data_IF_597045842056
#
_entry.id   IF_597045842056
#
_cell.length_a   1.000
_cell.length_b   1.000
_cell.length_c   1.000
_cell.angle_alpha   90.00
_cell.angle_beta   90.00
_cell.angle_gamma   90.00
#
_symmetry.space_group_name_H-M   'P 1'
#
loop_
_entity.id
_entity.type
_entity.pdbx_description
1 polymer ?
#
# COMPACT_ATOMS: atom_id res chain seq x y z
N UNK A 1 -6.53 -12.61 -12.85
CA UNK A 1 -6.56 -12.09 -11.71
C UNK A 1 -6.06 -10.76 -11.30
N UNK A 2 -5.26 -10.14 -11.77
CA UNK A 2 -5.21 -9.08 -11.81
C UNK A 2 -5.90 -7.70 -12.17
N UNK A 3 -6.51 -8.14 -13.35
CA UNK A 3 -7.27 -7.36 -13.94
C UNK A 3 -9.13 -7.50 -13.74
N UNK A 4 -9.06 -8.36 -13.16
CA UNK A 4 -10.53 -8.83 -12.45
C UNK A 4 -10.31 -7.91 -10.84
N UNK A 5 -9.25 -7.66 -10.26
CA UNK A 5 -8.98 -7.33 -9.11
C UNK A 5 -9.04 -5.85 -9.51
N UNK A 6 -8.71 -5.29 -10.20
CA UNK A 6 -8.61 -3.98 -11.16
C UNK A 6 -9.84 -3.17 -11.52
N UNK A 7 -10.81 -4.22 -12.21
CA UNK A 7 -12.37 -3.86 -12.05
C UNK A 7 -13.05 -4.04 -10.60
N UNK A 8 -12.76 -4.77 -10.12
CA UNK A 8 -13.20 -5.01 -8.43
C UNK A 8 -13.08 -3.62 -7.72
N UNK A 9 -11.79 -2.74 -8.14
CA UNK A 9 -10.99 -1.58 -7.27
C UNK A 9 -12.26 -1.05 -7.91
N UNK A 10 -13.03 -0.67 -8.81
CA UNK A 10 -13.69 0.09 -9.45
C UNK A 10 -12.89 2.10 -9.66
N UNK A 11 -11.49 1.40 -10.42
CA UNK A 11 -10.35 2.47 -10.58
C UNK A 11 -10.62 3.66 -11.45
N UNK A 12 -12.06 3.28 -12.04
CA UNK A 12 -12.18 4.17 -13.13
C UNK A 12 -13.37 5.42 -11.90
N UNK A 13 -13.39 4.69 -10.85
CA UNK A 13 -13.80 6.02 -9.75
C UNK A 13 -13.00 6.78 -8.62
N UNK A 14 -11.60 5.66 -8.89
CA UNK A 14 -10.58 6.63 -8.45
C UNK A 14 -9.24 6.69 -9.52
N UNK A 15 -8.55 7.80 -9.57
CA UNK A 15 -7.59 8.19 -10.82
C UNK A 15 -6.47 6.67 -10.61
N UNK A 16 -6.16 5.60 -11.90
CA UNK A 16 -5.91 4.85 -11.96
C UNK A 16 -4.37 5.17 -12.49
N UNK A 17 -3.79 6.60 -12.27
CA UNK A 17 -2.76 6.62 -12.19
C UNK A 17 -1.80 6.58 -10.09
N UNK A 18 -2.72 6.50 -9.52
CA UNK A 18 -2.30 6.10 -8.17
C UNK A 18 -2.12 5.02 -7.52
N UNK A 19 -3.01 4.13 -8.51
CA UNK A 19 -2.74 2.49 -8.10
C UNK A 19 -2.43 1.61 -9.38
N UNK A 20 -1.44 0.63 -8.93
CA UNK A 20 -0.51 -0.05 -10.21
C UNK A 20 -0.94 -1.88 -9.53
N UNK A 21 -1.52 -2.35 -10.29
CA UNK A 21 -1.24 -4.12 -9.90
C UNK A 21 -0.64 -4.76 -10.87
N UNK A 22 -0.08 -5.54 -10.57
CA UNK A 22 1.03 -6.57 -10.78
C UNK A 22 0.75 -7.92 -10.51
N UNK A 23 1.23 -9.11 -11.35
CA UNK A 23 1.38 -10.10 -10.73
C UNK A 23 2.06 -10.69 -10.81
N UNK A 24 2.54 -11.27 -9.78
CA UNK A 24 4.18 -11.57 -9.04
C UNK A 24 4.31 -13.19 -9.19
N UNK A 25 5.06 -14.04 -9.02
CA UNK A 25 5.74 -15.21 -8.75
C UNK A 25 5.02 -15.63 -7.16
N UNK A 26 4.44 -14.71 -5.87
CA UNK A 26 3.71 -15.55 -5.38
C UNK A 26 2.36 -14.84 -5.04
N UNK A 27 2.12 -14.15 -5.95
CA UNK A 27 0.63 -13.89 -5.85
C UNK A 27 0.90 -12.17 -6.77
N UNK A 28 0.26 -11.34 -5.94
CA UNK A 28 -0.80 -10.16 -6.51
C UNK A 28 0.40 -9.00 -5.79
N UNK A 29 1.53 -8.25 -6.80
CA UNK A 29 1.25 -6.45 -5.47
C UNK A 29 0.96 -5.88 -6.19
N UNK A 30 0.32 -5.05 -5.69
CA UNK A 30 -0.66 -3.44 -5.51
C UNK A 30 0.33 -2.16 -4.89
N UNK A 31 0.32 -1.41 -5.67
CA UNK A 31 1.26 -0.40 -5.18
C UNK A 31 0.31 1.14 -5.21
N UNK A 32 0.54 1.74 -3.78
CA UNK A 32 -0.26 2.98 -4.27
C UNK A 32 0.46 4.25 -3.60
N UNK A 33 0.69 4.92 -5.23
CA UNK A 33 1.13 5.80 -5.16
C UNK A 33 0.84 7.12 -4.32
N UNK A 34 1.67 8.01 -3.76
CA UNK A 34 0.86 8.98 -3.32
C UNK A 34 1.26 10.08 -3.84
N UNK A 35 0.18 10.70 -4.60
CA UNK A 35 0.55 11.40 -6.07
C UNK A 35 0.14 13.15 -5.33
N UNK A 36 0.17 13.90 -6.15
CA UNK A 36 0.32 15.32 -5.79
C UNK A 36 -0.95 16.40 -5.92
N UNK A 37 -1.98 15.34 -6.64
CA UNK A 37 -3.46 15.67 -6.68
C UNK A 37 -4.34 15.01 -5.74
N UNK A 38 -4.09 13.66 -5.81
CA UNK A 38 -4.68 12.87 -4.54
C UNK A 38 -3.36 11.95 -4.17
N UNK A 39 -2.94 12.53 -2.60
CA UNK A 39 -2.26 12.22 -1.53
C UNK A 39 -2.91 11.56 -0.22
N UNK A 40 -2.01 9.89 -0.26
CA UNK A 40 -2.71 9.08 0.19
C UNK A 40 -2.46 9.77 1.99
N UNK A 41 -1.67 10.47 2.18
CA UNK A 41 -1.30 11.40 3.61
C UNK A 41 -1.21 12.15 3.92
N UNK A 42 -1.66 13.23 4.43
CA UNK A 42 -1.53 14.45 4.75
C UNK A 42 -0.14 14.95 4.62
N UNK A 43 -0.02 16.22 4.65
CA UNK A 43 1.61 16.34 4.42
C UNK A 43 2.43 16.17 5.54
N UNK A 44 3.87 15.66 5.30
CA UNK A 44 5.13 15.05 6.33
C UNK A 44 4.26 14.17 7.38
N UNK A 45 2.91 13.51 7.41
CA UNK A 45 2.28 12.78 8.66
C UNK A 45 2.17 11.77 7.80
N UNK A 46 1.79 10.71 8.93
CA UNK A 46 0.78 9.24 8.52
C UNK A 46 -0.43 9.08 9.05
N UNK A 47 -0.87 10.15 9.08
CA UNK A 47 -2.48 10.13 8.92
C UNK A 47 -2.88 10.75 7.76
N UNK A 48 -4.29 9.61 7.04
CA UNK A 48 -4.49 9.36 6.00
C UNK A 48 -5.38 10.31 5.86
N UNK A 49 -5.30 10.61 4.50
CA UNK A 49 -6.47 11.80 3.72
C UNK A 49 -7.89 11.47 3.38
N UNK A 50 -8.75 11.98 3.09
CA UNK A 50 -10.01 11.28 2.57
C UNK A 50 -10.01 10.52 1.99
N UNK A 51 -8.97 10.78 0.63
CA UNK A 51 -8.64 9.90 -0.56
C UNK A 51 -7.90 8.78 0.15
N UNK A 52 -7.23 8.68 0.91
CA UNK A 52 -6.53 8.07 1.51
C UNK A 52 -7.18 6.93 2.28
N UNK A 53 -7.81 6.89 2.89
CA UNK A 53 -9.09 6.48 3.34
C UNK A 53 -10.20 5.62 2.77
N UNK A 54 -10.44 6.48 1.22
CA UNK A 54 -11.57 5.45 0.46
C UNK A 54 -11.16 4.23 -0.14
N UNK A 55 -9.08 4.72 -0.76
CA UNK A 55 -8.58 3.70 -0.69
C UNK A 55 -8.54 2.47 0.09
N UNK A 56 -8.05 3.07 1.42
CA UNK A 56 -8.16 1.27 2.09
C UNK A 56 -9.31 0.96 2.54
N UNK A 57 -10.58 1.82 2.24
CA UNK A 57 -11.85 1.00 2.63
C UNK A 57 -11.95 0.22 1.03
N UNK A 58 -11.90 0.41 0.38
CA UNK A 58 -12.11 -0.78 -0.36
C UNK A 58 -11.04 -1.87 -0.89
N UNK A 59 -9.37 -1.45 -0.82
CA UNK A 59 -8.39 -2.17 -0.49
C UNK A 59 -8.93 -3.73 0.66
N UNK A 60 -9.56 -3.17 1.56
CA UNK A 60 -9.50 -3.52 2.92
C UNK A 60 -10.77 -4.94 2.27
N UNK A 61 -11.92 -4.33 1.70
CA UNK A 61 -13.18 -5.07 1.09
C UNK A 61 -12.62 -6.14 0.38
N UNK A 62 -11.70 -5.75 -0.67
CA UNK A 62 -11.00 -6.85 -1.35
C UNK A 62 -10.32 -8.04 -1.08
N UNK A 63 -9.52 -7.44 0.23
CA UNK A 63 -8.74 -8.73 0.28
C UNK A 63 -9.25 -9.31 1.61
N UNK A 64 -10.10 -8.68 1.75
CA UNK A 64 -11.16 -10.16 3.00
C UNK A 64 -11.81 -10.85 2.20
N UNK A 65 -11.88 -11.09 1.23
CA UNK A 65 -12.80 -11.88 0.16
C UNK A 65 -11.98 -12.87 -0.25
N UNK A 66 -10.64 -12.84 -0.05
CA UNK A 66 -9.60 -13.70 -0.75
C UNK A 66 -8.71 -14.24 0.72
N UNK A 67 -8.42 -15.67 1.00
CA UNK A 67 -7.49 -16.12 1.67
C UNK A 67 -6.36 -15.83 1.24
N UNK A 68 -5.10 -14.84 1.87
CA UNK A 68 -4.24 -14.24 1.56
C UNK A 68 -3.11 -14.12 2.89
N UNK A 69 -2.12 -13.96 2.84
CA UNK A 69 -1.27 -13.23 3.59
C UNK A 69 -0.90 -11.89 2.91
N UNK A 70 -0.48 -10.77 4.08
CA UNK A 70 0.13 -9.80 3.18
C UNK A 70 0.98 -8.77 4.18
N UNK A 71 2.25 -8.65 3.07
CA UNK A 71 3.31 -8.11 3.38
C UNK A 71 3.13 -6.38 3.30
N UNK A 72 3.53 -5.28 3.86
CA UNK A 72 3.16 -3.97 3.73
C UNK A 72 5.26 -3.65 3.50
N UNK A 73 5.28 -2.92 2.18
CA UNK A 73 6.64 -2.16 2.16
C UNK A 73 6.06 -0.44 1.73
N UNK A 74 6.77 0.59 2.72
CA UNK A 74 6.53 1.86 2.63
C UNK A 74 7.53 2.27 2.22
N UNK A 75 7.56 3.46 1.06
CA UNK A 75 8.46 4.22 0.79
C UNK A 75 8.18 5.40 0.70
N UNK A 76 8.97 6.29 1.05
CA UNK A 76 9.18 7.57 1.15
C UNK A 76 10.00 8.50 0.23
N UNK A 77 10.25 9.58 0.09
CA UNK A 77 10.93 10.11 -0.81
C UNK A 77 12.31 11.42 0.27
N UNK A 78 13.46 11.30 -0.50
CA UNK A 78 14.42 11.96 0.13
C UNK A 78 14.10 12.87 0.63
N UNK A 79 13.19 13.85 0.19
CA UNK A 79 12.53 15.31 0.61
C UNK A 79 11.88 15.55 2.04
N UNK A 80 11.54 13.97 2.54
CA UNK A 80 10.98 13.44 3.62
C UNK A 80 12.09 13.78 4.69
N UNK A 81 13.20 13.38 4.17
CA UNK A 81 14.44 13.54 5.16
C UNK A 81 14.54 14.97 6.00
N UNK A 82 14.78 15.11 6.82
CA UNK A 82 15.17 15.77 7.94
C UNK A 82 14.39 16.60 8.19
N UNK A 83 12.63 16.92 8.09
CA UNK A 83 11.55 17.33 7.69
C UNK A 83 11.32 17.16 9.41
N UNK A 84 11.38 16.09 9.88
CA UNK A 84 11.30 16.01 11.25
C UNK A 84 11.93 16.99 12.33
N UNK A 85 10.84 17.65 13.59
CA UNK A 85 12.18 18.24 14.28
C UNK A 85 12.74 17.29 15.19
N UNK A 86 13.77 17.78 15.02
CA UNK A 86 15.07 16.89 15.44
C UNK A 86 15.53 15.84 14.53
N UNK A 87 16.74 15.56 14.76
CA UNK A 87 17.51 14.57 13.94
C UNK A 87 17.16 13.08 13.54
N UNK A 88 16.17 12.48 14.22
CA UNK A 88 15.59 11.26 14.49
C UNK A 88 14.25 11.28 13.49
N UNK A 89 13.91 12.04 13.33
CA UNK A 89 12.77 12.46 12.21
C UNK A 89 13.31 11.87 10.75
N UNK A 90 13.35 11.22 10.30
CA UNK A 90 13.95 10.49 9.60
C UNK A 90 12.39 9.83 8.38
N UNK A 91 13.04 10.04 6.93
CA UNK A 91 12.54 9.14 6.34
C UNK A 91 12.00 7.71 6.69
N UNK A 92 12.68 7.01 7.47
CA UNK A 92 12.68 5.68 7.57
C UNK A 92 11.34 5.81 9.15
N UNK A 93 11.42 6.31 9.83
CA UNK A 93 10.14 6.44 10.91
C UNK A 93 9.09 6.65 10.65
N UNK A 94 9.33 7.83 9.28
CA UNK A 94 7.87 8.06 8.67
C UNK A 94 7.80 7.11 7.68
N UNK A 95 8.26 6.33 7.07
CA UNK A 95 7.64 5.26 6.28
C UNK A 95 7.49 4.00 7.30
N UNK A 96 7.82 3.94 8.16
CA UNK A 96 7.34 2.89 8.94
C UNK A 96 5.94 3.29 9.99
N UNK A 97 5.90 4.00 10.16
CA UNK A 97 4.81 5.06 10.63
C UNK A 97 3.83 5.30 9.67
N UNK A 98 3.55 5.27 8.25
CA UNK A 98 2.83 4.91 7.40
C UNK A 98 2.28 3.60 7.12
N UNK A 99 3.09 2.68 7.40
CA UNK A 99 2.89 0.92 6.63
C UNK A 99 2.21 0.87 7.93
N UNK A 100 1.88 1.25 9.53
CA UNK A 100 1.41 0.79 10.43
C UNK A 100 0.12 1.44 10.29
N UNK A 101 0.06 2.84 9.64
CA UNK A 101 -1.36 3.87 9.54
C UNK A 101 -2.07 2.94 8.32
N UNK A 102 -1.58 2.46 7.27
CA UNK A 102 -2.09 1.35 6.37
C UNK A 102 -2.32 0.29 7.41
N UNK A 103 -1.82 -0.36 8.05
CA UNK A 103 -2.27 -1.77 8.81
C UNK A 103 -3.63 -1.47 9.45
N UNK A 104 -3.63 -0.71 10.32
CA UNK A 104 -4.50 -0.21 11.14
C UNK A 104 -5.83 0.12 10.30
N UNK A 105 -5.74 0.82 9.16
CA UNK A 105 -6.91 1.14 8.43
C UNK A 105 -7.47 0.13 7.61
N UNK A 106 -6.82 -0.74 6.82
CA UNK A 106 -6.91 -1.99 6.84
C UNK A 106 -8.16 -2.63 7.72
N UNK A 107 -7.24 -3.43 8.88
CA UNK A 107 -7.87 -4.39 9.83
C UNK A 107 -8.86 -3.41 10.87
N UNK A 108 -9.25 -2.26 10.61
CA UNK A 108 -10.63 -1.37 11.16
C UNK A 108 -11.28 -1.75 9.57
N UNK A 109 -11.60 -0.74 8.97
CA UNK A 109 -12.08 -1.47 7.47
C UNK A 109 -13.05 -2.90 7.27
N UNK A 110 -11.71 -3.99 7.44
CA UNK A 110 -12.27 -5.21 7.32
C UNK A 110 -12.69 -5.78 9.01
N UNK A 111 -13.04 -4.86 9.49
CA UNK A 111 -13.66 -5.44 10.77
C UNK A 111 -13.01 -6.53 11.43
N UNK A 112 -11.42 -6.61 11.55
CA UNK A 112 -10.81 -7.18 12.43
C UNK A 112 -10.42 -8.24 11.40
N UNK A 113 -10.86 -8.83 9.90
CA UNK A 113 -10.81 -9.84 9.18
C UNK A 113 -9.55 -9.76 8.86
N UNK A 114 -8.91 -8.92 8.59
CA UNK A 114 -7.23 -8.83 8.25
C UNK A 114 -6.29 -8.61 9.37
N UNK A 115 -6.98 -8.73 10.80
CA UNK A 115 -5.66 -9.07 11.47
C UNK A 115 -5.07 -10.55 11.75
N UNK A 116 -3.86 -10.21 12.06
CA UNK A 116 -3.32 -11.81 12.10
C UNK A 116 -3.00 -12.16 10.06
N UNK A 117 -3.35 -11.50 9.63
CA UNK A 117 -2.89 -11.89 8.25
C UNK A 117 -1.93 -11.10 7.49
N UNK A 118 -1.49 -10.01 8.22
CA UNK A 118 -0.12 -9.45 8.10
C UNK A 118 1.26 -9.86 8.67
N UNK A 119 2.19 -10.28 7.51
CA UNK A 119 3.25 -10.93 7.68
C UNK A 119 4.30 -9.98 7.95
N UNK A 120 4.10 -8.83 7.90
CA UNK A 120 5.47 -7.68 7.86
C UNK A 120 4.86 -6.42 7.55
N UNK A 121 5.87 -5.39 8.50
CA UNK A 121 5.25 -4.17 7.80
C UNK A 121 7.38 -4.10 7.75
N UNK A 122 7.53 -2.75 6.57
CA UNK A 122 8.55 -2.69 6.29
C UNK A 122 8.97 -1.34 5.86
N UNK A 123 9.42 -0.54 6.43
CA UNK A 123 9.87 1.00 6.58
C UNK A 123 11.15 1.12 5.67
N UNK A 124 11.22 1.60 4.62
CA UNK A 124 12.51 1.46 3.69
C UNK A 124 12.85 3.27 3.48
N UNK A 125 12.19 3.86 3.82
CA UNK A 125 12.58 5.07 3.74
C UNK A 125 12.69 6.10 2.06
N UNK A 126 13.91 6.17 1.80
CA UNK A 126 14.21 6.54 0.72
C UNK A 126 14.84 6.20 -0.18
N UNK A 127 15.41 4.86 0.57
CA UNK A 127 16.76 4.12 0.06
C UNK A 127 16.32 3.63 -1.07
N UNK A 128 14.73 3.02 -1.63
CA UNK A 128 14.44 2.47 -2.39
C UNK A 128 13.60 2.93 -3.49
N UNK A 129 14.26 4.07 -4.37
CA UNK A 129 13.63 4.82 -5.15
C UNK A 129 12.72 4.20 -6.68
N UNK A 130 11.80 4.26 -7.32
CA UNK A 130 11.52 3.60 -8.52
C UNK A 130 12.21 4.29 -9.61
N UNK A 131 13.58 4.12 -9.58
CA UNK A 131 14.12 4.84 -10.61
C UNK A 131 13.76 4.44 -12.19
N UNK A 132 13.69 3.43 -12.39
CA UNK A 132 13.09 2.50 -13.47
C UNK A 132 12.01 3.07 -14.18
N UNK A 133 11.10 3.69 -12.98
CA UNK A 133 10.03 4.03 -13.25
C UNK A 133 9.71 5.50 -13.35
N UNK A 134 10.16 6.23 -12.74
CA UNK A 134 9.91 7.61 -12.57
C UNK A 134 11.78 8.51 -11.93
N UNK A 135 12.63 8.29 -13.37
CA UNK A 135 13.99 8.28 -12.57
C UNK A 135 14.02 9.86 -12.59
N UNK A 136 13.59 11.29 -12.50
CA UNK A 136 13.16 12.50 -12.67
C UNK A 136 12.44 13.04 -11.72
N UNK A 137 11.61 12.07 -11.03
CA UNK A 137 10.34 12.20 -10.13
C UNK A 137 10.18 11.82 -8.69
N UNK A 138 11.07 12.37 -7.79
CA UNK A 138 11.07 11.68 -6.42
C UNK A 138 10.10 11.59 -5.80
N UNK A 139 9.13 12.40 -6.31
CA UNK A 139 7.83 12.54 -5.15
C UNK A 139 6.95 11.60 -5.63
N UNK A 140 6.80 10.60 -6.81
CA UNK A 140 6.54 9.30 -7.45
C UNK A 140 7.48 7.99 -6.51
N UNK A 141 8.05 8.70 -6.09
CA UNK A 141 8.88 7.28 -4.95
C UNK A 141 8.20 7.08 -3.53
N UNK A 142 7.27 8.09 -3.38
CA UNK A 142 6.47 8.03 -2.44
C UNK A 142 4.97 6.92 -2.64
N UNK A 143 4.82 5.56 -1.84
CA UNK A 143 4.48 4.81 -2.25
C UNK A 143 4.28 3.78 -1.03
N UNK A 144 3.29 2.89 -1.21
CA UNK A 144 3.09 1.84 -0.26
C UNK A 144 2.82 0.47 -1.14
N UNK A 145 3.52 -0.39 -0.83
CA UNK A 145 3.31 -1.31 -1.72
C UNK A 145 2.48 -2.34 -1.22
N UNK A 146 1.85 -3.15 -1.56
CA UNK A 146 1.05 -4.29 -0.79
C UNK A 146 1.63 -5.36 -1.66
N UNK A 147 2.21 -6.51 -0.75
CA UNK A 147 2.59 -7.70 -1.56
C UNK A 147 1.77 -8.95 -1.22
N UNK A 148 0.85 -9.58 -1.73
CA UNK A 148 -0.11 -9.91 -1.22
C UNK A 148 -0.10 -11.64 -2.00
N UNK A 149 0.32 -12.27 -0.32
CA UNK A 149 0.81 -13.88 -1.29
C UNK A 149 -0.68 -14.65 -0.92
N UNK A 150 -0.99 -15.24 -1.88
CA UNK A 150 -2.70 -16.47 -1.88
C UNK A 150 -1.79 -17.16 -0.98
N UNK A 151 -2.96 -17.92 -0.42
CA UNK A 151 -2.70 -19.20 0.11
C UNK A 151 -3.65 -20.05 -0.69
N UNK A 152 -3.08 -20.77 -1.49
CA UNK A 152 -3.10 -21.83 -2.07
C UNK A 152 -3.17 -23.23 -1.82
N UNK A 153 -3.84 -23.37 -0.62
CA UNK A 153 -3.87 -24.56 -0.14
C UNK A 153 -5.57 -24.96 -1.13
N UNK A 154 -5.73 -26.82 -1.08
CA UNK A 154 -6.55 -27.46 -1.60
C UNK A 154 -8.04 -27.02 -1.75
N UNK A 155 -7.99 -26.44 -0.21
CA UNK A 155 -9.17 -25.91 -0.17
C UNK A 155 -9.61 -24.36 -0.89
N UNK A 156 -8.22 -23.92 -0.59
CA UNK A 156 -8.61 -22.41 -1.55
C UNK A 156 -8.47 -22.21 -2.88
N UNK A 157 -7.94 -23.38 -3.51
CA UNK A 157 -8.26 -23.81 -4.82
C UNK A 157 -9.74 -23.86 -5.42
N UNK A 158 -10.07 -24.27 -4.65
CA UNK A 158 -11.43 -24.33 -4.84
C UNK A 158 -12.66 -23.31 -4.84
N UNK A 159 -12.14 -22.50 -4.39
CA UNK A 159 -12.64 -21.06 -3.95
C UNK A 159 -12.48 -19.89 -5.50
N UNK A 160 -11.61 -20.59 -5.55
CA UNK A 160 -10.77 -19.82 -7.38
C UNK A 160 -11.29 -20.04 -8.42
N UNK A 161 -11.63 -20.83 -8.56
CA UNK A 161 -12.30 -21.93 -9.96
C UNK A 161 -13.78 -21.57 -10.06
#
# INVERSE_FOLDING_TARGET
>A
IAQDWYERLRLHEIDDSTIQIEATSEGIKVTLFHGDTKPLFEPSSSQLTSHGRKVMQRMSWLLSQHVLVYRIDSHTNHLDEGRGIGENSTAWSMSLEQGAEVTDALVHYSAGELDGKLERITGHGSTKPNKNRFPNQPEKNRRIELSLVLDMSKKDLAKFK
#
